data_IF_572503189177
#
_entry.id   IF_572503189177
#
_cell.length_a   1.000
_cell.length_b   1.000
_cell.length_c   1.000
_cell.angle_alpha   90.00
_cell.angle_beta   90.00
_cell.angle_gamma   90.00
#
_symmetry.space_group_name_H-M   'P 1'
#
loop_
_entity.id
_entity.type
_entity.pdbx_description
1 polymer ?
#
# COMPACT_ATOMS: atom_id res chain seq x y z
N UNK A 1 16.99 37.65 37.64
CA UNK A 1 16.26 36.25 37.43
C UNK A 1 15.61 36.23 36.41
N UNK A 2 14.37 36.65 36.87
CA UNK A 2 12.95 36.31 35.83
C UNK A 2 12.99 36.69 34.66
N UNK A 3 13.97 37.24 34.28
CA UNK A 3 13.67 37.72 32.75
C UNK A 3 14.37 36.79 31.56
N UNK A 4 15.83 35.93 32.30
CA UNK A 4 16.17 34.77 31.84
C UNK A 4 15.36 33.63 31.96
N UNK A 5 14.41 33.25 32.90
CA UNK A 5 13.74 32.42 32.99
C UNK A 5 12.80 32.39 31.51
N UNK A 6 12.60 33.72 31.11
CA UNK A 6 11.15 33.94 30.57
C UNK A 6 11.94 33.50 29.11
N UNK A 7 12.74 34.19 28.55
CA UNK A 7 13.66 33.87 27.47
C UNK A 7 13.98 32.59 26.94
N UNK A 8 14.20 32.00 28.13
CA UNK A 8 14.22 30.20 27.99
C UNK A 8 13.27 29.18 27.51
N UNK A 9 12.16 29.88 28.33
CA UNK A 9 10.74 29.09 28.33
C UNK A 9 10.21 29.33 26.91
N UNK A 10 10.34 30.43 26.36
CA UNK A 10 9.93 31.39 25.09
C UNK A 10 10.31 30.85 24.26
N UNK A 11 12.57 30.05 24.10
CA UNK A 11 12.91 29.64 23.07
C UNK A 11 12.54 28.41 22.60
N UNK A 12 12.35 27.31 24.36
CA UNK A 12 11.93 26.06 24.28
C UNK A 12 10.28 26.05 23.56
N UNK A 13 9.43 27.20 23.60
CA UNK A 13 8.04 26.20 23.29
C UNK A 13 8.06 26.99 21.46
N UNK A 14 9.43 27.35 21.25
CA UNK A 14 9.31 27.93 19.29
C UNK A 14 10.04 26.78 19.12
N UNK A 15 10.69 25.98 19.91
CA UNK A 15 11.50 24.92 19.34
C UNK A 15 10.38 23.60 19.31
N UNK A 16 9.83 23.22 19.84
CA UNK A 16 8.37 22.61 20.19
C UNK A 16 7.71 22.94 19.04
N UNK A 17 7.68 23.97 18.47
CA UNK A 17 6.44 24.56 17.45
C UNK A 17 7.00 23.75 16.20
N UNK A 18 8.57 23.79 15.75
CA UNK A 18 9.02 23.29 14.34
C UNK A 18 9.36 21.63 14.27
N UNK A 19 8.94 21.17 15.14
CA UNK A 19 9.14 19.79 14.98
C UNK A 19 8.06 19.23 14.48
N UNK A 20 6.71 19.53 14.28
CA UNK A 20 5.65 19.39 14.03
C UNK A 20 5.63 19.21 12.73
N UNK A 21 6.52 19.97 11.75
CA UNK A 21 6.36 20.43 10.16
C UNK A 21 6.67 19.40 8.97
N UNK A 22 6.99 18.31 9.51
CA UNK A 22 7.67 17.34 8.41
C UNK A 22 6.24 15.98 8.35
N UNK A 23 4.97 16.72 7.57
CA UNK A 23 3.32 16.04 7.15
C UNK A 23 3.74 16.27 6.08
N UNK A 24 4.13 15.30 5.20
CA UNK A 24 4.87 16.02 3.12
C UNK A 24 3.98 14.43 2.72
N UNK A 25 2.51 14.10 3.40
CA UNK A 25 2.29 12.24 1.74
C UNK A 25 0.38 12.78 1.94
N UNK A 26 0.04 13.73 2.06
CA UNK A 26 -1.40 13.62 1.85
C UNK A 26 -2.28 14.44 0.78
N UNK A 27 -1.36 15.03 -0.07
CA UNK A 27 -1.63 15.69 -1.32
C UNK A 27 -1.62 15.10 -2.86
N UNK A 28 -1.04 14.28 -2.38
CA UNK A 28 -0.86 12.83 -3.86
C UNK A 28 -1.71 12.30 -3.89
N UNK A 29 -2.12 11.14 -2.69
CA UNK A 29 -3.88 10.64 -2.66
C UNK A 29 -4.89 11.48 -2.96
N UNK A 30 -4.96 12.49 -3.30
CA UNK A 30 -6.15 13.55 -3.93
C UNK A 30 -6.47 13.59 -4.89
N UNK A 31 -5.19 13.04 -5.99
CA UNK A 31 -4.83 13.60 -7.53
C UNK A 31 -5.56 11.90 -7.76
N UNK A 32 -5.39 10.87 -7.08
CA UNK A 32 -5.21 9.18 -8.18
C UNK A 32 -6.15 8.70 -6.93
N UNK A 33 -6.40 7.43 -7.58
CA UNK A 33 -6.90 6.39 -6.55
C UNK A 33 -5.57 5.10 -6.75
N UNK A 34 -5.21 5.02 -5.69
CA UNK A 34 -3.96 4.06 -5.47
C UNK A 34 -4.50 2.54 -5.52
N UNK A 35 -4.04 1.54 -6.91
CA UNK A 35 -4.71 0.33 -6.10
C UNK A 35 -3.32 -0.43 -6.19
N UNK A 36 -3.60 -1.22 -5.05
CA UNK A 36 -2.48 -1.63 -4.47
C UNK A 36 -2.18 -2.97 -4.83
N UNK A 37 -1.76 -3.71 -5.93
CA UNK A 37 -1.38 -5.23 -6.15
C UNK A 37 -0.18 -5.90 -6.09
N UNK A 38 -1.09 -6.94 -5.02
CA UNK A 38 -0.16 -8.04 -4.27
C UNK A 38 -0.21 -9.09 -5.28
N UNK A 39 1.04 -9.76 -5.51
CA UNK A 39 1.44 -10.65 -6.28
C UNK A 39 3.02 -12.00 -5.91
N UNK A 40 2.88 -13.00 -6.40
CA UNK A 40 4.16 -13.52 -6.28
C UNK A 40 5.15 -13.58 -7.61
N UNK A 41 6.29 -13.74 -7.04
CA UNK A 41 7.31 -13.16 -8.18
C UNK A 41 6.64 -13.80 -10.04
N UNK A 42 6.30 -12.81 -11.15
CA UNK A 42 6.05 -13.15 -12.29
C UNK A 42 7.34 -13.46 -12.65
N UNK A 43 6.78 -14.86 -13.46
CA UNK A 43 7.89 -15.21 -14.40
C UNK A 43 8.24 -14.47 -15.54
N UNK A 44 9.33 -14.44 -16.25
CA UNK A 44 10.11 -13.90 -17.45
C UNK A 44 10.72 -12.66 -17.12
N UNK A 45 10.02 -11.57 -18.20
CA UNK A 45 11.19 -10.00 -18.12
C UNK A 45 9.96 -9.35 -17.32
N UNK A 46 10.61 -9.05 -15.94
CA UNK A 46 10.30 -7.74 -15.19
C UNK A 46 10.12 -6.48 -15.92
N UNK A 47 10.73 -6.35 -16.85
CA UNK A 47 10.51 -4.78 -17.85
C UNK A 47 8.98 -4.97 -18.55
N UNK A 48 8.91 -6.09 -18.96
CA UNK A 48 7.51 -6.52 -19.58
C UNK A 48 6.16 -6.01 -18.68
N UNK A 49 6.35 -6.71 -17.72
CA UNK A 49 5.00 -6.79 -16.82
C UNK A 49 5.26 -4.92 -15.93
N UNK A 50 6.05 -4.41 -16.45
CA UNK A 50 6.19 -2.56 -15.76
C UNK A 50 5.65 -2.29 -17.18
N UNK A 51 5.94 -2.51 -18.00
CA UNK A 51 4.96 -1.49 -19.32
C UNK A 51 3.48 -2.13 -19.44
N UNK A 52 3.24 -3.42 -18.72
CA UNK A 52 1.54 -3.45 -18.90
C UNK A 52 1.37 -2.46 -17.29
N UNK A 53 1.57 -2.31 -16.82
CA UNK A 53 1.82 -1.41 -14.89
C UNK A 53 1.31 0.12 -16.06
N UNK A 54 2.79 0.58 -16.81
CA UNK A 54 2.72 2.03 -17.14
C UNK A 54 1.18 2.17 -18.39
N UNK A 55 1.05 0.80 -19.31
CA UNK A 55 0.29 1.11 -20.21
C UNK A 55 -1.15 1.52 -19.24
N UNK A 56 -1.49 0.71 -18.87
CA UNK A 56 -2.95 0.68 -18.01
C UNK A 56 -2.83 1.57 -17.08
N UNK A 57 -2.07 2.26 -16.43
CA UNK A 57 -2.06 3.82 -15.93
C UNK A 57 -2.04 4.84 -17.25
N UNK A 58 -1.46 5.09 -18.18
CA UNK A 58 -1.64 5.60 -18.96
C UNK A 58 -3.48 5.82 -19.30
N UNK A 59 -3.63 4.66 -19.90
CA UNK A 59 -5.21 4.16 -20.07
C UNK A 59 -6.15 4.79 -19.40
N UNK A 60 -5.71 4.97 -18.18
CA UNK A 60 -6.18 5.10 -16.72
C UNK A 60 -5.66 6.45 -16.25
N UNK A 61 -5.73 7.18 -16.49
CA UNK A 61 -5.32 9.06 -15.96
C UNK A 61 -5.15 9.23 -14.31
N UNK A 62 -6.23 8.77 -13.89
CA UNK A 62 -6.89 8.83 -12.98
C UNK A 62 -6.37 7.57 -11.61
N UNK A 63 -5.38 6.73 -12.36
CA UNK A 63 -5.58 5.11 -11.51
C UNK A 63 -3.58 5.44 -11.11
N UNK A 64 -3.33 5.11 -10.06
CA UNK A 64 -1.69 4.48 -10.10
C UNK A 64 -1.73 3.18 -9.57
N UNK A 65 -1.22 2.30 -9.55
CA UNK A 65 -0.71 0.97 -9.33
C UNK A 65 0.35 1.39 -8.60
N UNK A 66 -0.01 0.66 -7.33
CA UNK A 66 1.27 0.25 -6.40
C UNK A 66 1.47 -1.22 -6.76
N UNK A 67 2.71 -1.70 -7.43
CA UNK A 67 3.13 -2.74 -7.78
C UNK A 67 3.75 -3.70 -6.27
N UNK A 68 3.84 -4.73 -5.78
CA UNK A 68 3.69 -5.02 -4.71
C UNK A 68 3.98 -6.65 -4.58
N UNK A 69 5.76 -7.54 -4.72
CA UNK A 69 5.82 -8.47 -5.12
C UNK A 69 5.86 -8.98 -3.62
N UNK A 70 5.51 -10.69 -3.43
CA UNK A 70 5.54 -11.55 -2.22
C UNK A 70 6.74 -12.79 -3.26
N UNK A 71 7.26 -13.39 -2.06
CA UNK A 71 8.21 -14.72 -2.26
C UNK A 71 7.29 -15.25 -3.24
N UNK A 72 8.36 -16.15 -4.45
CA UNK A 72 7.38 -17.01 -4.66
C UNK A 72 6.81 -18.33 -4.18
N UNK A 73 6.96 -19.02 -3.30
CA UNK A 73 6.41 -19.41 -2.64
C UNK A 73 4.89 -19.83 -2.91
N UNK A 74 3.93 -20.10 -3.45
CA UNK A 74 2.42 -20.31 -3.49
C UNK A 74 1.90 -20.40 -2.14
N UNK A 75 2.46 -21.16 -0.99
CA UNK A 75 2.10 -21.51 0.18
C UNK A 75 2.43 -20.08 0.83
N UNK A 76 3.30 -19.63 0.89
CA UNK A 76 3.84 -18.16 1.34
C UNK A 76 2.28 -17.23 1.15
N UNK A 77 2.43 -17.17 -0.23
CA UNK A 77 1.68 -16.22 -0.48
C UNK A 77 0.57 -16.24 -0.03
N UNK A 78 -0.03 -17.98 -0.11
CA UNK A 78 -1.72 -17.72 0.73
C UNK A 78 -1.49 -17.71 2.13
N UNK A 79 -0.40 -18.21 2.96
CA UNK A 79 -0.39 -17.83 4.18
C UNK A 79 -0.72 -16.38 4.53
N UNK A 80 0.21 -15.38 3.68
CA UNK A 80 0.40 -13.75 4.13
C UNK A 80 -1.36 -13.40 3.37
N UNK A 81 -2.30 -13.68 3.03
CA UNK A 81 -3.51 -13.42 2.08
C UNK A 81 -4.24 -13.97 3.43
N UNK A 82 -4.02 -14.85 3.35
CA UNK A 82 -5.09 -15.28 5.01
C UNK A 82 -4.97 -14.46 6.47
N UNK A 83 -3.83 -14.47 6.57
CA UNK A 83 -3.58 -13.62 7.89
C UNK A 83 -4.19 -12.08 7.86
N UNK A 84 -4.03 -11.47 6.64
CA UNK A 84 -4.51 -10.38 6.75
C UNK A 84 -6.29 -9.99 5.99
N UNK A 85 -6.78 -10.91 4.98
CA UNK A 85 -8.22 -11.20 5.15
C UNK A 85 -8.75 -11.40 5.93
N UNK A 86 -8.44 -12.44 6.49
CA UNK A 86 -8.77 -12.56 7.95
C UNK A 86 -8.87 -11.94 9.28
N UNK A 87 -7.49 -10.91 9.41
CA UNK A 87 -7.39 -9.55 9.98
C UNK A 87 -8.25 -8.77 9.26
N UNK A 88 -9.25 -8.37 8.65
CA UNK A 88 -10.18 -7.30 7.80
C UNK A 88 -8.90 -6.10 7.12
N UNK A 89 -8.15 -6.83 6.99
CA UNK A 89 -6.87 -5.48 6.43
C UNK A 89 -7.44 -4.91 5.09
N UNK A 90 -7.03 -4.07 4.84
CA UNK A 90 -7.47 -3.24 3.58
C UNK A 90 -5.98 -2.55 3.25
N UNK A 91 -4.62 -3.34 3.45
CA UNK A 91 -3.49 -2.98 2.97
C UNK A 91 -3.20 -3.60 1.10
N UNK A 92 -4.05 -4.19 0.88
CA UNK A 92 -3.95 -4.41 -1.07
C UNK A 92 -5.26 -4.69 -1.17
N UNK A 93 -5.64 -4.12 -2.39
CA UNK A 93 -7.19 -4.43 -3.38
C UNK A 93 -7.00 -5.29 -4.08
N UNK A 94 -5.85 -5.96 -5.07
CA UNK A 94 -5.66 -6.76 -5.80
C UNK A 94 -5.00 -7.61 -5.63
N UNK A 95 -4.91 -9.35 -5.89
CA UNK A 95 -4.27 -10.08 -5.56
C UNK A 95 -4.27 -10.97 -6.84
N UNK A 96 -3.02 -11.82 -6.71
CA UNK A 96 -2.61 -12.92 -7.98
C UNK A 96 -2.32 -14.13 -6.42
N UNK A 97 -3.29 -15.17 -7.07
CA UNK A 97 -3.16 -16.27 -6.40
C UNK A 97 -3.04 -17.34 -7.09
N UNK A 98 -2.90 -18.69 -6.80
CA UNK A 98 -2.54 -20.18 -7.10
C UNK A 98 -4.25 -20.65 -7.50
N UNK A 99 -3.99 -20.69 -8.31
CA UNK A 99 -5.87 -21.76 -9.08
C UNK A 99 -6.52 -22.79 -7.63
N UNK A 100 -5.61 -23.00 -6.76
CA UNK A 100 -6.03 -24.16 -6.00
C UNK A 100 -6.24 -23.43 -4.53
N UNK A 101 -6.45 -22.49 -4.92
CA UNK A 101 -6.60 -21.76 -3.20
C UNK A 101 -8.11 -20.81 -3.57
N UNK A 102 -8.89 -20.88 -4.91
CA UNK A 102 -9.65 -19.64 -5.17
C UNK A 102 -10.82 -20.37 -4.34
N UNK A 103 -11.39 -22.07 -4.41
CA UNK A 103 -12.45 -21.96 -3.93
C UNK A 103 -12.42 -21.67 -2.97
N UNK A 104 -11.18 -22.07 -1.65
CA UNK A 104 -11.12 -21.17 0.26
C UNK A 104 -11.42 -20.00 0.13
N UNK A 105 -10.98 -19.06 -0.39
CA UNK A 105 -11.20 -17.47 -0.54
C UNK A 105 -12.45 -17.23 -1.00
N UNK A 106 -12.94 -17.98 -2.11
CA UNK A 106 -14.35 -17.30 -2.57
C UNK A 106 -15.24 -17.81 -1.31
N UNK A 107 -15.17 -19.03 -0.71
CA UNK A 107 -16.04 -19.98 0.45
C UNK A 107 -15.49 -18.68 1.74
N UNK A 108 -14.35 -18.51 2.12
CA UNK A 108 -14.37 -17.34 3.11
C UNK A 108 -14.58 -16.46 2.98
N UNK A 109 -15.38 -15.64 1.56
CA UNK A 109 -15.70 -14.19 1.55
C UNK A 109 -14.76 -13.33 1.37
N UNK A 110 -13.62 -13.81 1.16
CA UNK A 110 -12.63 -12.62 0.85
C UNK A 110 -12.50 -11.98 -0.77
N UNK A 111 -13.09 -12.76 -1.66
CA UNK A 111 -13.04 -12.27 -2.99
C UNK A 111 -14.59 -11.56 -3.23
N UNK A 112 -14.50 -10.68 -4.24
CA UNK A 112 -15.77 -10.12 -4.28
C UNK A 112 -15.95 -11.00 -5.67
N UNK A 113 -17.43 -10.84 -5.93
CA UNK A 113 -17.69 -11.80 -7.13
C UNK A 113 -17.64 -10.72 -8.02
N UNK A 114 -17.75 -10.91 -9.52
CA UNK A 114 -17.71 -10.23 -10.96
C UNK A 114 -18.43 -10.81 -11.56
N UNK A 115 -19.21 -11.83 -11.16
CA UNK A 115 -20.30 -12.03 -12.76
C UNK A 115 -21.21 -11.33 -12.90
#
# INVERSE_FOLDING_TARGET
MAVRTIAFITVLLISLYCVSGCSRTEKDKDRFTVLVFKHGKIAGDAELFRELIETFESDNPGIKVKDETLPASTDEQHQFYVINLEGKSSWFDVLSMDVIWVPEFARAGWLKDIS
#
